data_IF_076317185600
#
_entry.id   IF_076317185600
#
_cell.length_a   1.000
_cell.length_b   1.000
_cell.length_c   1.000
_cell.angle_alpha   90.00
_cell.angle_beta   90.00
_cell.angle_gamma   90.00
#
_symmetry.space_group_name_H-M   'P 1'
#
loop_
_entity.id
_entity.type
_entity.pdbx_description
1 polymer ?
#
# COMPACT_ATOMS: atom_id res chain seq x y z
N UNK A 1 15.70 41.54 29.05
CA UNK A 1 15.45 39.94 29.50
C UNK A 1 15.80 39.36 27.94
N UNK A 2 17.06 38.67 27.49
CA UNK A 2 16.83 38.07 25.60
C UNK A 2 16.58 36.77 26.29
N UNK A 3 15.48 36.37 25.42
CA UNK A 3 14.80 35.04 25.75
C UNK A 3 15.74 34.08 24.66
N UNK A 4 16.94 33.89 25.12
CA UNK A 4 17.24 32.61 23.96
C UNK A 4 16.70 31.20 24.14
N UNK A 5 15.70 31.54 23.24
CA UNK A 5 15.58 29.77 22.71
C UNK A 5 15.99 29.23 21.71
N UNK A 6 17.21 28.54 21.81
CA UNK A 6 17.84 27.27 21.53
C UNK A 6 16.88 26.18 21.43
N UNK A 7 16.20 26.04 20.03
CA UNK A 7 15.60 24.57 20.06
C UNK A 7 16.46 24.52 19.14
N UNK A 8 17.61 23.62 19.31
CA UNK A 8 18.37 22.80 18.38
C UNK A 8 18.52 21.64 19.15
N UNK A 9 18.07 20.23 18.43
CA UNK A 9 18.43 19.20 18.03
C UNK A 9 18.11 18.28 19.09
N UNK A 10 16.86 17.74 18.53
CA UNK A 10 16.24 16.59 19.24
C UNK A 10 14.98 16.30 18.11
N UNK A 11 15.04 15.18 17.41
CA UNK A 11 13.64 14.94 16.81
C UNK A 11 12.43 14.81 17.72
N UNK A 12 11.32 15.53 17.18
CA UNK A 12 10.48 16.05 18.52
C UNK A 12 9.39 14.80 18.74
N UNK A 13 9.75 13.83 19.98
CA UNK A 13 9.02 13.00 20.25
C UNK A 13 7.95 12.37 19.44
N UNK A 14 6.77 13.76 19.38
CA UNK A 14 5.59 13.72 18.54
C UNK A 14 5.88 13.22 16.98
N UNK A 15 6.75 13.77 16.39
CA UNK A 15 6.83 13.54 14.73
C UNK A 15 7.99 11.91 14.55
N UNK A 16 8.13 11.22 15.54
CA UNK A 16 8.64 9.95 15.71
C UNK A 16 7.34 9.04 15.95
N UNK A 17 6.57 9.43 16.74
CA UNK A 17 5.34 8.79 17.06
C UNK A 17 4.31 8.77 15.64
N UNK A 18 4.27 9.91 14.79
CA UNK A 18 3.08 9.90 13.93
C UNK A 18 4.01 8.93 12.52
N UNK A 19 4.90 9.25 12.54
CA UNK A 19 5.65 8.15 11.77
C UNK A 19 5.98 7.10 11.90
N UNK A 20 5.66 6.27 12.86
CA UNK A 20 5.43 5.10 13.02
C UNK A 20 3.82 4.46 13.40
N UNK A 21 2.65 5.10 13.47
CA UNK A 21 1.39 5.17 13.27
C UNK A 21 1.36 5.33 11.49
N UNK A 22 2.10 6.65 10.83
CA UNK A 22 2.01 6.37 9.48
C UNK A 22 2.45 5.00 8.62
N UNK A 23 3.23 4.49 9.08
CA UNK A 23 3.81 2.99 8.68
C UNK A 23 3.57 1.90 8.88
N UNK A 24 2.32 1.89 10.36
CA UNK A 24 1.48 0.77 10.71
C UNK A 24 0.68 0.51 9.56
N UNK A 25 -0.22 1.94 9.50
CA UNK A 25 -1.41 2.23 8.44
C UNK A 25 -0.72 2.13 7.39
N UNK A 26 0.16 2.32 6.59
CA UNK A 26 0.84 1.80 5.57
C UNK A 26 0.92 0.45 5.15
N UNK A 27 1.63 -0.13 6.21
CA UNK A 27 2.07 -1.37 5.74
C UNK A 27 0.35 -2.42 6.31
N UNK A 28 -0.78 -1.90 6.78
CA UNK A 28 -1.73 -2.47 6.93
C UNK A 28 -2.67 -2.52 5.36
N UNK A 29 -2.78 -1.25 5.11
CA UNK A 29 -2.66 -1.16 3.32
C UNK A 29 -2.39 -2.04 2.58
N UNK A 30 -1.39 -2.06 2.77
CA UNK A 30 -0.47 -2.65 1.76
C UNK A 30 -0.97 -4.59 1.80
N UNK A 31 -0.71 -4.93 3.41
CA UNK A 31 -1.38 -6.42 3.43
C UNK A 31 -2.70 -6.06 3.21
N UNK A 32 -4.02 -5.55 2.98
CA UNK A 32 -5.24 -5.50 2.40
C UNK A 32 -4.90 -5.66 0.91
N UNK A 33 -4.33 -4.50 0.11
CA UNK A 33 -3.72 -4.71 -0.99
C UNK A 33 -3.36 -6.13 -1.75
N UNK A 34 -2.85 -6.32 -1.41
CA UNK A 34 -1.96 -7.63 -1.62
C UNK A 34 -2.81 -9.42 -1.82
N UNK A 35 -3.65 -9.11 -0.53
CA UNK A 35 -5.10 -9.92 -0.29
C UNK A 35 -5.80 -10.00 -1.50
N UNK A 36 -6.22 -8.58 -1.75
CA UNK A 36 -6.68 -8.57 -2.81
C UNK A 36 -6.19 -8.88 -4.12
N UNK A 37 -4.93 -8.77 -4.31
CA UNK A 37 -4.41 -9.24 -5.97
C UNK A 37 -4.72 -10.65 -6.22
N UNK A 38 -4.43 -11.18 -4.77
CA UNK A 38 -4.08 -12.32 -4.54
C UNK A 38 -5.48 -13.46 -4.90
N UNK A 39 -6.86 -12.94 -4.68
CA UNK A 39 -8.32 -12.84 -4.60
C UNK A 39 -8.44 -12.53 -6.05
N UNK A 40 -8.07 -11.45 -6.95
CA UNK A 40 -8.47 -11.15 -8.44
C UNK A 40 -7.42 -12.33 -9.32
N UNK A 41 -6.71 -12.78 -8.60
CA UNK A 41 -5.96 -14.00 -9.80
C UNK A 41 -6.36 -15.23 -9.35
N UNK A 42 -7.11 -15.55 -8.33
CA UNK A 42 -7.75 -16.79 -8.33
C UNK A 42 -9.03 -16.41 -8.95
N UNK A 43 -9.84 -15.73 -8.63
CA UNK A 43 -10.91 -15.51 -9.34
C UNK A 43 -10.45 -15.66 -11.21
N UNK A 44 -9.83 -14.60 -11.97
CA UNK A 44 -9.37 -15.09 -12.64
C UNK A 44 -8.98 -16.38 -13.35
N UNK A 45 -8.32 -16.61 -12.83
CA UNK A 45 -7.56 -18.84 -12.70
C UNK A 45 -9.24 -19.41 -13.02
N UNK A 46 -10.12 -19.16 -11.76
CA UNK A 46 -10.87 -20.03 -12.06
C UNK A 46 -12.32 -19.70 -13.22
N UNK A 47 -12.40 -18.57 -13.44
CA UNK A 47 -13.07 -18.00 -14.43
C UNK A 47 -12.54 -19.10 -15.70
N UNK A 48 -11.30 -18.98 -16.05
CA UNK A 48 -10.46 -20.23 -17.02
C UNK A 48 -10.52 -21.20 -16.89
N UNK A 49 -11.14 -21.67 -16.25
CA UNK A 49 -10.74 -23.09 -15.54
C UNK A 49 -12.53 -24.00 -15.68
N UNK A 50 -13.54 -22.66 -15.82
CA UNK A 50 -14.49 -23.10 -15.80
C UNK A 50 -15.32 -24.11 -17.25
N UNK A 51 -15.90 -24.49 -17.39
CA UNK A 51 -15.89 -25.28 -18.52
C UNK A 51 -17.37 -24.84 -18.84
N UNK A 52 -18.55 -24.39 -18.30
CA UNK A 52 -19.54 -23.73 -18.85
C UNK A 52 -18.76 -22.55 -19.30
N UNK A 53 -18.32 -21.86 -20.39
CA UNK A 53 -18.39 -20.60 -20.97
C UNK A 53 -19.14 -20.19 -21.44
N UNK A 54 -20.06 -19.36 -21.19
CA UNK A 54 -20.26 -17.81 -21.66
C UNK A 54 -19.33 -17.26 -22.25
N UNK A 55 -19.51 -17.45 -23.62
CA UNK A 55 -17.89 -16.51 -24.28
C UNK A 55 -18.22 -14.76 -24.33
N UNK A 56 -19.00 -14.46 -24.16
CA UNK A 56 -19.68 -13.42 -23.83
C UNK A 56 -19.22 -12.24 -22.95
N UNK A 57 -20.02 -12.84 -21.63
CA UNK A 57 -20.10 -12.39 -20.49
C UNK A 57 -18.96 -13.27 -19.30
N UNK A 58 -18.23 -13.96 -19.98
CA UNK A 58 -16.51 -14.42 -19.29
C UNK A 58 -15.41 -13.64 -20.06
N UNK A 59 -15.51 -12.55 -20.84
CA UNK A 59 -14.84 -11.76 -21.71
C UNK A 59 -14.77 -10.56 -21.19
N UNK A 60 -15.85 -9.90 -20.46
CA UNK A 60 -16.27 -8.71 -19.66
C UNK A 60 -15.77 -9.26 -18.30
N UNK A 61 -15.94 -10.15 -17.58
CA UNK A 61 -15.87 -10.09 -16.09
C UNK A 61 -14.39 -10.66 -16.12
N UNK A 62 -13.55 -11.28 -16.83
CA UNK A 62 -12.32 -11.21 -17.09
C UNK A 62 -11.16 -9.63 -17.43
N UNK A 63 -12.05 -8.61 -18.27
CA UNK A 63 -11.72 -7.43 -18.70
C UNK A 63 -11.42 -7.07 -16.69
N UNK A 64 -12.86 -6.87 -16.41
CA UNK A 64 -12.77 -6.25 -15.48
C UNK A 64 -11.92 -6.63 -14.24
N UNK A 65 -11.39 -8.11 -13.97
CA UNK A 65 -10.91 -8.48 -12.94
C UNK A 65 -9.49 -7.90 -13.54
N UNK A 66 -8.67 -8.13 -14.92
CA UNK A 66 -7.79 -7.82 -15.49
C UNK A 66 -7.20 -6.09 -14.74
N UNK A 67 -8.15 -5.49 -14.92
CA UNK A 67 -8.43 -4.37 -14.88
C UNK A 67 -8.05 -3.93 -12.92
N UNK A 68 -9.26 -4.51 -12.71
CA UNK A 68 -9.17 -4.34 -10.98
C UNK A 68 -7.55 -5.00 -10.22
N UNK A 69 -7.31 -5.90 -10.69
CA UNK A 69 -6.01 -6.62 -10.72
C UNK A 69 -4.62 -5.55 -11.27
N UNK A 70 -4.51 -4.93 -12.29
CA UNK A 70 -3.71 -3.66 -12.43
C UNK A 70 -4.00 -2.72 -11.65
N UNK A 71 -4.95 -1.90 -11.72
CA UNK A 71 -5.12 -1.00 -10.45
C UNK A 71 -4.88 -1.45 -8.84
N UNK A 72 -4.81 -2.24 -8.53
CA UNK A 72 -4.70 -2.95 -7.41
C UNK A 72 -2.83 -3.52 -6.93
N UNK A 73 -2.43 -3.69 -8.46
CA UNK A 73 -0.80 -3.95 -8.74
C UNK A 73 -0.26 -2.34 -8.38
N UNK A 74 -0.90 -1.55 -9.22
CA UNK A 74 -0.34 0.05 -8.94
C UNK A 74 -0.33 0.61 -7.61
N UNK A 75 -1.36 0.49 -7.03
CA UNK A 75 -1.73 0.52 -5.71
C UNK A 75 -0.36 0.19 -3.92
N UNK A 76 -0.44 -1.28 -4.88
CA UNK A 76 0.97 -2.35 -4.16
C UNK A 76 2.15 -1.27 -4.53
N UNK A 77 2.55 -1.07 -5.64
CA UNK A 77 3.81 -0.44 -5.94
C UNK A 77 4.15 1.24 -4.99
N UNK A 78 2.77 1.50 -5.14
CA UNK A 78 2.30 3.39 -4.84
C UNK A 78 2.68 3.46 -3.23
N UNK A 79 1.84 2.03 -2.15
CA UNK A 79 2.31 1.86 -1.02
C UNK A 79 3.69 1.59 -0.44
N UNK A 80 4.13 0.75 -1.25
CA UNK A 80 5.54 0.22 -0.80
C UNK A 80 6.49 1.06 -1.06
N UNK A 81 6.32 2.17 -2.00
CA UNK A 81 7.08 3.52 -2.37
C UNK A 81 7.34 4.42 -0.96
N UNK A 82 5.57 4.43 -0.50
CA UNK A 82 5.07 5.15 0.45
C UNK A 82 5.94 4.69 1.60
N UNK A 83 5.98 3.46 1.96
CA UNK A 83 6.14 2.94 2.98
C UNK A 83 7.93 3.06 3.26
N UNK A 84 8.68 2.91 2.09
CA UNK A 84 9.65 3.17 2.19
C UNK A 84 10.22 4.60 2.40
N UNK A 85 9.98 5.62 1.58
CA UNK A 85 9.86 6.80 1.97
C UNK A 85 9.87 6.83 3.91
N UNK A 86 8.68 6.42 3.92
CA UNK A 86 8.17 6.88 6.10
C UNK A 86 9.20 5.87 6.64
N UNK A 87 10.17 5.14 6.46
CA UNK A 87 10.87 4.34 7.06
C UNK A 87 12.42 4.63 6.45
N UNK A 88 12.67 5.49 5.81
CA UNK A 88 13.61 6.44 5.68
C UNK A 88 13.53 7.53 6.43
N UNK A 89 12.43 8.42 6.42
CA UNK A 89 12.25 9.56 7.62
C UNK A 89 12.48 9.64 8.75
N UNK A 90 11.74 8.26 9.15
CA UNK A 90 11.73 7.68 10.40
C UNK A 90 13.17 7.53 10.93
N UNK A 91 14.09 6.70 10.00
CA UNK A 91 15.44 6.58 10.24
C UNK A 91 16.02 7.62 10.44
N UNK A 92 16.33 8.70 9.56
CA UNK A 92 16.90 9.82 9.95
C UNK A 92 16.60 11.14 10.59
N UNK A 93 14.87 10.50 11.59
CA UNK A 93 15.13 11.28 12.94
C UNK A 93 15.47 10.53 14.30
N UNK A 94 15.74 9.36 14.04
CA UNK A 94 16.34 8.20 14.89
C UNK A 94 17.84 8.72 14.99
N UNK A 95 18.67 8.72 13.80
CA UNK A 95 20.09 8.93 14.01
C UNK A 95 20.73 10.53 14.20
#
# INVERSE_FOLDING_TARGET
MTYSQRVSDGANSSDIIYLEHQIGTTKEKLRIALEKQETYKSELSELKSSPIRNASEDNSEEQVLMEKASQTKNLIETLSEQLEQLQEALAKLGD
#
